data_IF_534497786550
#
_entry.id   IF_534497786550
#
_cell.length_a   1.000
_cell.length_b   1.000
_cell.length_c   1.000
_cell.angle_alpha   90.00
_cell.angle_beta   90.00
_cell.angle_gamma   90.00
#
_symmetry.space_group_name_H-M   'P 1'
#
loop_
_entity.id
_entity.type
_entity.pdbx_description
1 polymer ?
#
# COMPACT_ATOMS: atom_id res chain seq x y z
N UNK A 1 -7.58 15.39 -4.53
CA UNK A 1 -6.83 14.30 -5.21
C UNK A 1 -6.07 14.69 -6.41
N UNK A 2 -4.73 14.27 -6.42
CA UNK A 2 -3.78 13.96 -7.68
C UNK A 2 -3.87 13.05 -8.74
N UNK A 3 -3.64 13.08 -9.55
CA UNK A 3 -3.11 12.10 -10.25
C UNK A 3 -2.34 10.67 -10.06
N UNK A 4 -1.85 10.86 -8.95
CA UNK A 4 -1.01 9.47 -8.04
C UNK A 4 -2.27 9.12 -6.85
N UNK A 5 -3.21 10.04 -6.55
CA UNK A 5 -4.45 9.44 -6.08
C UNK A 5 -5.22 8.71 -6.89
N UNK A 6 -5.60 9.39 -8.07
CA UNK A 6 -6.35 8.38 -9.58
C UNK A 6 -5.91 7.23 -9.68
N UNK A 7 -4.28 7.10 -9.44
CA UNK A 7 -3.84 5.90 -9.68
C UNK A 7 -4.06 4.36 -8.59
N UNK A 8 -3.93 5.06 -7.22
CA UNK A 8 -3.88 4.03 -6.05
C UNK A 8 -5.38 4.22 -6.29
N UNK A 9 -6.41 4.05 -6.78
CA UNK A 9 -8.07 4.33 -7.23
C UNK A 9 -8.04 3.18 -8.22
N UNK A 10 -7.29 3.18 -9.25
CA UNK A 10 -7.10 2.27 -10.05
C UNK A 10 -6.31 0.61 -9.72
N UNK A 11 -4.85 0.63 -8.95
CA UNK A 11 -4.80 0.11 -8.19
C UNK A 11 -5.70 -0.76 -7.35
N UNK A 12 -6.06 -0.12 -6.18
CA UNK A 12 -7.16 -0.71 -6.00
C UNK A 12 -8.46 -1.92 -6.03
N UNK A 13 -8.88 -0.74 -7.03
CA UNK A 13 -9.69 -1.56 -7.97
C UNK A 13 -9.40 -2.32 -8.94
N UNK A 14 -7.82 -2.60 -9.50
CA UNK A 14 -7.40 -4.16 -10.00
C UNK A 14 -7.11 -5.17 -9.11
N UNK A 15 -7.08 -5.03 -7.44
CA UNK A 15 -7.20 -6.06 -6.52
C UNK A 15 -8.25 -6.43 -6.30
N UNK A 16 -9.24 -5.80 -6.00
CA UNK A 16 -10.84 -6.32 -6.03
C UNK A 16 -11.41 -6.88 -7.28
N UNK A 17 -10.78 -7.40 -8.22
CA UNK A 17 -11.18 -7.28 -9.63
C UNK A 17 -12.15 -8.18 -9.13
N UNK A 18 -11.66 -9.40 -8.42
CA UNK A 18 -13.21 -11.05 -8.54
C UNK A 18 -13.62 -10.79 -7.06
N UNK A 19 -12.65 -10.02 -6.32
CA UNK A 19 -14.05 -9.81 -4.79
C UNK A 19 -13.36 -8.18 -4.12
N UNK A 20 -14.29 -7.99 -3.11
CA UNK A 20 -13.75 -6.70 -2.85
C UNK A 20 -12.69 -7.36 -1.16
N UNK A 21 -11.76 -6.90 -1.66
CA UNK A 21 -10.48 -7.32 -0.31
C UNK A 21 -9.82 -6.18 0.36
N UNK A 22 -9.93 -4.88 -0.77
CA UNK A 22 -9.19 -3.74 -0.06
C UNK A 22 -10.08 -2.07 -0.11
N UNK A 23 -10.32 -1.61 0.71
CA UNK A 23 -11.00 -0.09 0.41
C UNK A 23 -9.85 0.78 1.03
N UNK A 24 -10.60 2.31 -0.34
CA UNK A 24 -9.33 3.56 0.29
C UNK A 24 -10.44 4.71 0.41
N UNK A 25 -9.61 5.60 1.13
CA UNK A 25 -10.12 6.72 1.65
C UNK A 25 -9.01 7.81 1.53
N UNK A 26 -9.36 9.19 1.25
CA UNK A 26 -8.74 10.26 0.61
C UNK A 26 -9.04 10.98 2.14
N UNK A 27 -8.60 11.90 2.91
CA UNK A 27 -9.17 13.37 3.78
C UNK A 27 -8.65 14.34 2.71
N UNK A 28 -8.44 15.22 3.69
CA UNK A 28 -8.23 16.76 2.69
C UNK A 28 -6.15 16.84 1.98
N UNK A 29 -6.57 15.74 1.49
CA UNK A 29 -4.52 15.46 0.79
C UNK A 29 -4.92 14.40 -0.38
N UNK A 30 -3.67 14.52 -1.03
CA UNK A 30 -3.42 13.12 -2.10
C UNK A 30 -2.90 11.74 -1.49
N UNK A 31 -2.49 11.65 0.41
CA UNK A 31 -2.40 10.68 0.69
C UNK A 31 -3.54 9.90 0.94
N UNK A 32 -3.51 8.35 0.48
CA UNK A 32 -4.23 7.34 0.63
C UNK A 32 -4.23 6.87 1.75
N UNK A 33 -5.46 6.50 2.41
CA UNK A 33 -5.25 5.53 4.14
C UNK A 33 -6.11 4.22 2.72
N UNK A 34 -5.76 3.26 3.08
CA UNK A 34 -6.10 1.37 2.71
C UNK A 34 -6.38 0.81 3.68
N UNK A 35 -7.78 0.33 3.75
CA UNK A 35 -8.38 -0.93 4.79
C UNK A 35 -8.14 -1.94 4.18
N UNK A 36 -7.77 -3.31 4.80
CA UNK A 36 -7.79 -4.43 4.45
C UNK A 36 -8.04 -5.92 5.11
N UNK A 37 -7.70 -6.85 5.41
CA UNK A 37 -7.44 -7.67 6.07
C UNK A 37 -5.81 -8.12 6.05
N UNK A 38 -5.45 -8.51 7.34
CA UNK A 38 -4.14 -9.00 7.42
C UNK A 38 -3.19 -9.60 6.16
N UNK A 39 -4.07 -10.79 6.13
CA UNK A 39 -3.88 -11.88 5.29
C UNK A 39 -3.41 -11.39 3.54
N UNK A 40 -4.22 -10.45 3.47
CA UNK A 40 -4.08 -9.25 2.07
C UNK A 40 -3.17 -8.37 1.74
N UNK A 41 -2.11 -8.42 2.94
CA UNK A 41 -1.48 -7.42 3.37
C UNK A 41 -0.03 -7.25 1.65
N UNK A 42 0.99 -8.72 1.99
CA UNK A 42 1.35 -9.17 1.21
C UNK A 42 0.98 -9.04 -0.29
N UNK A 43 -0.30 -9.21 -0.37
CA UNK A 43 -0.57 -8.97 -2.07
C UNK A 43 -0.67 -7.86 -2.60
N UNK A 44 -1.27 -6.94 -1.83
CA UNK A 44 -1.27 -5.21 -2.25
C UNK A 44 0.15 -4.65 -2.15
N UNK A 45 0.96 -4.91 -0.91
CA UNK A 45 2.03 -4.74 -1.23
C UNK A 45 2.71 -4.56 -2.84
N UNK A 46 2.80 -5.55 -3.31
CA UNK A 46 3.30 -6.62 -4.49
C UNK A 46 2.54 -5.77 -5.40
N UNK A 47 1.27 -5.74 -5.33
CA UNK A 47 0.44 -4.55 -6.63
C UNK A 47 0.73 -3.41 -6.27
N UNK A 48 1.12 -2.42 -5.18
CA UNK A 48 1.46 -1.49 -5.09
C UNK A 48 2.61 -0.93 -5.48
N UNK A 49 3.85 -2.20 -5.88
CA UNK A 49 5.10 -2.26 -6.27
C UNK A 49 4.97 -2.18 -7.88
N UNK A 50 4.08 -2.97 -8.33
CA UNK A 50 3.86 -3.13 -9.98
C UNK A 50 3.19 -1.57 -10.30
N UNK A 51 2.19 -1.13 -9.65
CA UNK A 51 1.82 0.12 -9.98
C UNK A 51 3.06 1.20 -9.31
N UNK A 52 3.77 1.42 -8.64
CA UNK A 52 4.25 2.49 -8.53
C UNK A 52 5.96 2.17 -7.84
N UNK A 53 6.83 3.44 -8.20
CA UNK A 53 8.13 3.43 -7.59
C UNK A 53 8.16 3.94 -6.20
N UNK A 54 8.57 2.18 -5.70
CA UNK A 54 8.93 2.34 -3.99
C UNK A 54 10.35 2.09 -3.65
N UNK A 55 10.95 3.46 -2.73
CA UNK A 55 12.26 3.50 -2.86
C UNK A 55 13.09 2.34 -2.32
N UNK A 56 13.73 1.63 -1.79
CA UNK A 56 14.40 0.65 -1.47
C UNK A 56 14.67 0.74 0.05
N UNK A 57 14.57 2.05 0.44
CA UNK A 57 14.74 2.56 2.12
C UNK A 57 13.60 2.11 2.91
N UNK A 58 12.86 2.20 1.54
CA UNK A 58 10.96 2.39 1.93
C UNK A 58 10.85 0.36 2.28
N UNK A 59 11.10 -0.11 1.16
CA UNK A 59 10.93 -1.24 1.46
C UNK A 59 11.91 -2.35 2.69
N UNK A 60 12.98 -1.57 2.91
CA UNK A 60 13.33 -2.23 4.15
C UNK A 60 13.18 -1.95 5.47
N UNK A 61 12.34 -0.69 5.39
CA UNK A 61 11.93 -0.40 6.75
C UNK A 61 10.69 -1.13 6.72
N UNK A 62 9.55 -1.18 5.80
CA UNK A 62 8.48 -2.46 5.84
C UNK A 62 8.95 -3.70 6.39
N UNK A 63 10.22 -4.24 5.60
CA UNK A 63 10.67 -5.70 6.42
C UNK A 63 11.25 -6.10 7.26
N UNK A 64 11.62 -5.06 7.85
CA UNK A 64 12.23 -4.47 9.50
C UNK A 64 11.37 -4.83 10.07
N UNK A 65 9.75 -4.35 9.99
CA UNK A 65 8.50 -4.32 10.51
C UNK A 65 7.65 -5.70 10.92
N UNK A 66 8.26 -6.73 10.03
CA UNK A 66 7.59 -7.96 10.22
C UNK A 66 6.82 -8.34 9.38
N UNK A 67 6.58 -9.58 8.92
CA UNK A 67 6.05 -10.66 8.08
C UNK A 67 5.49 -10.09 6.86
N UNK A 68 5.55 -8.68 6.19
CA UNK A 68 5.68 -8.27 4.85
C UNK A 68 6.46 -9.33 4.23
N UNK A 69 5.45 -10.50 3.64
CA UNK A 69 6.18 -10.95 2.54
C UNK A 69 6.57 -10.95 1.07
N UNK A 70 7.19 -9.56 1.16
CA UNK A 70 7.49 -8.79 -0.31
C UNK A 70 8.35 -9.91 -1.30
N UNK A 71 7.96 -11.10 -1.96
CA UNK A 71 8.84 -11.86 -2.72
C UNK A 71 9.78 -10.82 -3.40
N UNK A 72 10.93 -9.83 -3.35
CA UNK A 72 11.65 -9.70 -4.52
C UNK A 72 11.81 -10.37 -5.89
N UNK A 73 10.55 -9.76 -6.71
CA UNK A 73 10.67 -9.85 -8.10
C UNK A 73 11.47 -8.88 -8.91
N UNK A 74 12.43 -9.97 -9.57
CA UNK A 74 13.35 -8.75 -10.48
C UNK A 74 12.85 -8.35 -11.72
N UNK A 75 12.06 -7.07 -12.15
CA UNK A 75 11.58 -7.28 -13.30
C UNK A 75 10.34 -7.50 -13.27
N UNK A 76 9.51 -6.47 -12.54
CA UNK A 76 7.99 -5.41 -12.60
C UNK A 76 8.17 -4.64 -13.72
N UNK A 77 7.58 -4.29 -14.73
CA UNK A 77 6.95 -3.54 -15.22
C UNK A 77 6.04 -2.58 -14.99
N UNK A 78 6.80 -1.56 -14.38
CA UNK A 78 5.48 -0.52 -13.30
C UNK A 78 4.90 0.35 -14.77
N UNK A 79 3.58 0.46 -14.01
CA UNK A 79 2.73 1.09 -14.62
C UNK A 79 2.61 2.18 -14.68
N UNK A 80 3.34 2.93 -13.79
CA UNK A 80 2.73 4.59 -13.73
C UNK A 80 4.21 4.60 -13.21
N UNK A 81 4.77 5.84 -13.61
CA UNK A 81 5.70 7.13 -13.20
C UNK A 81 5.78 7.67 -11.33
N UNK A 82 4.44 7.38 -10.50
CA UNK A 82 4.29 8.17 -9.59
C UNK A 82 5.56 7.39 -8.51
N UNK A 83 5.94 7.59 -7.44
CA UNK A 83 6.93 7.51 -6.57
C UNK A 83 6.26 7.35 -5.36
N UNK A 84 6.18 6.44 -4.37
CA UNK A 84 5.42 6.18 -3.34
C UNK A 84 6.56 7.27 -1.69
N UNK A 85 6.51 8.03 -1.50
CA UNK A 85 7.82 8.23 -0.60
C UNK A 85 7.51 7.81 1.18
N UNK A 86 6.44 6.62 1.35
CA UNK A 86 6.69 6.29 2.48
C UNK A 86 5.44 5.37 2.64
N UNK A 87 5.48 4.56 3.65
CA UNK A 87 4.21 3.30 3.88
C UNK A 87 4.42 3.21 5.27
N UNK A 88 3.00 3.36 5.87
CA UNK A 88 2.39 3.20 7.30
C UNK A 88 1.58 1.52 7.05
N UNK A 89 2.26 0.55 7.87
CA UNK A 89 1.25 -0.28 8.52
C UNK A 89 0.73 -0.38 9.63
N UNK A 90 -0.44 -0.12 10.44
CA UNK A 90 -0.83 -0.12 11.67
C UNK A 90 -2.48 -1.05 11.24
N UNK A 91 -2.56 -1.78 12.58
CA UNK A 91 -3.84 -2.40 12.86
C UNK A 91 -4.94 -1.25 13.44
N UNK A 92 -5.81 -1.40 14.14
CA UNK A 92 -6.69 -0.87 14.98
C UNK A 92 -6.42 -0.67 16.39
N UNK A 93 -5.79 0.40 16.82
CA UNK A 93 -5.46 0.59 18.37
C UNK A 93 -6.94 0.61 19.11
N UNK A 94 -6.05 0.53 20.65
CA UNK A 94 -7.27 0.51 21.81
C UNK A 94 -7.05 2.32 21.75
N UNK A 95 -7.87 2.42 23.07
CA UNK A 95 -8.61 3.74 23.64
C UNK A 95 -6.67 4.54 24.13
N UNK A 96 -7.07 5.87 24.60
CA UNK A 96 -5.86 6.32 24.81
C UNK A 96 -5.56 5.95 26.44
N UNK A 97 -4.36 5.91 26.08
CA UNK A 97 -3.17 5.17 27.39
C UNK A 97 -2.63 6.30 28.42
N UNK A 98 -3.11 6.47 29.72
CA UNK A 98 -2.30 7.43 30.59
C UNK A 98 -0.66 6.48 30.80
N UNK A 99 0.00 7.17 30.35
CA UNK A 99 1.77 6.89 30.39
C UNK A 99 2.25 8.15 32.03
#
# INVERSE_FOLDING_TARGET
MSDASWQVIRMVNEFNSDRVRAAYTFDAGPNACIFLEDADLPNLLDQLHQHFAIPAEVLSRLASSGDCGLTHTPDIVRKSSFVVKNIIVSTVGGAPRII
#
